data_IF_144849681794
#
_entry.id   IF_144849681794
#
_cell.length_a   1.000
_cell.length_b   1.000
_cell.length_c   1.000
_cell.angle_alpha   90.00
_cell.angle_beta   90.00
_cell.angle_gamma   90.00
#
_symmetry.space_group_name_H-M   'P 1'
#
loop_
_entity.id
_entity.type
_entity.pdbx_description
1 polymer ?
#
# COMPACT_ATOMS: atom_id res chain seq x y z
N UNK A 1 -4.70 11.05 9.19
CA UNK A 1 -3.47 10.19 9.34
C UNK A 1 -3.35 10.15 10.95
N UNK A 2 -3.48 9.22 11.85
CA UNK A 2 -3.26 8.77 13.05
C UNK A 2 -1.75 9.72 13.71
N UNK A 3 -2.20 10.81 14.70
CA UNK A 3 -0.59 11.42 15.10
C UNK A 3 0.66 10.65 15.47
N UNK A 4 0.05 9.35 15.78
CA UNK A 4 1.27 8.57 16.78
C UNK A 4 2.22 7.73 15.32
N UNK A 5 1.18 7.28 14.31
CA UNK A 5 2.00 6.77 13.31
C UNK A 5 3.17 7.52 12.58
N UNK A 6 2.54 9.04 12.02
CA UNK A 6 2.93 10.01 11.66
C UNK A 6 4.21 10.57 12.57
N UNK A 7 3.93 10.24 13.73
CA UNK A 7 5.30 10.47 14.40
C UNK A 7 6.84 9.95 14.52
N UNK A 8 5.79 8.14 14.87
CA UNK A 8 7.56 7.27 14.70
C UNK A 8 8.05 7.16 12.78
N UNK A 9 6.48 7.54 11.98
CA UNK A 9 6.99 7.57 10.59
C UNK A 9 8.14 8.78 10.16
N UNK A 10 8.13 9.61 10.90
CA UNK A 10 8.87 11.03 10.95
C UNK A 10 10.41 10.54 11.55
N UNK A 11 10.46 10.03 12.46
CA UNK A 11 11.29 8.91 13.24
C UNK A 11 12.40 8.49 12.26
N UNK A 12 11.62 7.45 12.06
CA UNK A 12 12.06 6.40 10.81
C UNK A 12 13.02 7.32 9.99
N UNK A 13 12.44 7.78 9.10
CA UNK A 13 13.25 9.17 8.08
C UNK A 13 14.30 9.85 8.72
N UNK A 14 13.97 10.40 9.68
CA UNK A 14 15.61 11.37 10.59
C UNK A 14 16.47 9.98 10.62
N UNK A 15 16.31 9.00 11.03
CA UNK A 15 17.32 7.62 11.91
C UNK A 15 17.89 6.91 10.31
N UNK A 16 17.47 7.38 8.89
CA UNK A 16 18.25 6.92 7.60
C UNK A 16 18.30 8.43 7.15
N UNK A 17 18.30 9.75 7.55
CA UNK A 17 19.35 10.52 6.71
C UNK A 17 18.16 11.35 6.31
N UNK A 18 16.99 11.21 5.79
CA UNK A 18 15.90 12.24 5.40
C UNK A 18 15.61 12.90 6.34
N UNK A 19 15.52 14.07 6.64
CA UNK A 19 14.99 15.16 7.04
C UNK A 19 14.27 16.07 6.94
N UNK A 20 13.00 15.26 6.90
CA UNK A 20 11.45 15.70 6.81
C UNK A 20 10.64 15.37 7.01
N UNK A 21 8.90 16.29 7.78
CA UNK A 21 7.79 14.71 7.87
C UNK A 21 7.39 14.02 6.85
N UNK A 22 6.91 13.05 7.73
CA UNK A 22 6.38 12.27 6.96
C UNK A 22 4.55 12.55 5.90
N UNK A 23 4.79 12.13 5.07
CA UNK A 23 3.61 13.22 4.23
C UNK A 23 3.29 11.68 3.55
N UNK A 24 1.67 12.08 3.32
CA UNK A 24 0.88 10.18 2.71
C UNK A 24 1.10 10.30 1.63
N UNK A 25 2.00 11.01 1.03
CA UNK A 25 2.77 10.41 -0.39
C UNK A 25 4.05 9.84 -0.18
N UNK A 26 4.55 10.12 1.00
CA UNK A 26 5.50 8.66 1.72
C UNK A 26 4.50 7.40 1.86
N UNK A 27 3.32 7.21 2.33
CA UNK A 27 2.55 6.28 2.60
C UNK A 27 2.31 5.75 1.32
N UNK A 28 1.57 6.24 0.11
CA UNK A 28 1.15 6.27 -0.89
C UNK A 28 2.35 5.44 -2.14
N UNK A 29 3.76 5.61 -1.77
CA UNK A 29 4.48 5.56 -2.59
C UNK A 29 5.07 3.76 -1.83
N UNK A 30 4.95 3.88 -0.69
CA UNK A 30 5.22 2.89 0.11
C UNK A 30 3.92 1.50 -0.38
N UNK A 31 3.06 2.22 -0.30
CA UNK A 31 1.79 1.29 -0.60
C UNK A 31 2.07 1.00 -2.07
N UNK A 32 2.62 1.45 -3.09
CA UNK A 32 2.49 1.05 -4.27
C UNK A 32 3.49 -0.10 -4.31
N UNK A 33 4.65 -0.08 -3.62
CA UNK A 33 5.86 -0.39 -3.92
C UNK A 33 5.40 -2.15 -3.46
N UNK A 34 4.36 -1.78 -2.20
CA UNK A 34 3.93 -3.21 -1.81
C UNK A 34 2.74 -4.08 -2.09
N UNK A 35 2.25 -3.32 -3.07
CA UNK A 35 1.28 -3.72 -4.12
C UNK A 35 1.49 -4.48 -4.91
N UNK A 36 3.06 -4.13 -5.46
CA UNK A 36 4.04 -4.63 -6.76
C UNK A 36 4.18 -5.96 -6.58
N UNK A 37 4.89 -5.78 -5.64
CA UNK A 37 5.59 -7.44 -4.79
C UNK A 37 4.45 -8.46 -4.14
N UNK A 38 3.58 -7.72 -3.46
CA UNK A 38 2.02 -8.68 -3.14
C UNK A 38 1.67 -9.33 -4.64
N UNK A 39 1.10 -8.46 -5.64
CA UNK A 39 0.55 -9.14 -6.91
C UNK A 39 1.44 -10.26 -7.25
N UNK A 40 3.22 -9.48 -7.31
CA UNK A 40 3.41 -10.49 -8.18
C UNK A 40 3.80 -12.09 -7.26
N UNK A 41 3.76 -11.88 -5.97
CA UNK A 41 3.79 -13.36 -5.47
C UNK A 41 2.68 -13.86 -5.15
N UNK A 42 1.53 -13.46 -5.32
CA UNK A 42 0.08 -14.12 -5.57
C UNK A 42 0.09 -14.38 -6.52
N UNK A 43 0.39 -13.59 -8.14
CA UNK A 43 0.96 -14.41 -9.22
C UNK A 43 1.17 -15.63 -9.49
N UNK A 44 2.59 -15.55 -8.84
CA UNK A 44 3.92 -16.83 -7.99
C UNK A 44 3.15 -17.93 -7.88
N UNK A 45 2.20 -17.56 -6.44
CA UNK A 45 1.65 -18.99 -5.95
C UNK A 45 0.42 -19.49 -6.71
N UNK A 46 -0.41 -18.27 -7.84
CA UNK A 46 -1.55 -19.18 -8.09
C UNK A 46 -1.71 -19.57 -9.50
N UNK A 47 -0.54 -19.18 -10.13
CA UNK A 47 -0.59 -18.89 -11.54
C UNK A 47 -1.04 -20.58 -12.26
N UNK A 48 -0.35 -22.02 -11.37
CA UNK A 48 -0.81 -23.16 -11.75
C UNK A 48 -2.04 -23.72 -11.26
N UNK A 49 -2.69 -23.07 -10.44
CA UNK A 49 -3.85 -23.52 -9.84
C UNK A 49 -5.23 -22.70 -10.24
N UNK A 50 -4.83 -21.70 -11.03
CA UNK A 50 -5.96 -20.37 -11.20
C UNK A 50 -6.02 -19.93 -12.67
N UNK A 51 -7.08 -19.97 -13.26
CA UNK A 51 -7.34 -19.15 -14.59
C UNK A 51 -6.71 -17.89 -14.83
N UNK A 52 -6.09 -16.98 -15.75
CA UNK A 52 -5.93 -15.61 -15.42
C UNK A 52 -7.41 -15.04 -15.29
N UNK A 53 -8.13 -14.85 -15.73
CA UNK A 53 -9.53 -14.62 -15.08
C UNK A 53 -9.54 -14.41 -13.60
N UNK A 54 -9.31 -15.68 -13.24
CA UNK A 54 -9.65 -15.95 -11.80
C UNK A 54 -8.93 -15.25 -10.86
N UNK A 55 -6.96 -15.15 -11.48
CA UNK A 55 -6.44 -14.25 -10.99
C UNK A 55 -6.83 -12.94 -11.22
N UNK A 56 -7.59 -12.62 -12.21
CA UNK A 56 -7.53 -11.25 -12.52
C UNK A 56 -8.72 -10.85 -11.27
N UNK A 57 -10.29 -11.83 -11.41
CA UNK A 57 -10.74 -11.40 -10.06
C UNK A 57 -10.62 -11.21 -8.66
N UNK A 58 -9.50 -12.24 -8.35
CA UNK A 58 -8.82 -12.38 -7.20
C UNK A 58 -7.88 -11.33 -6.71
N UNK A 59 -6.76 -10.36 -7.91
CA UNK A 59 -6.60 -9.65 -7.95
C UNK A 59 -7.05 -8.38 -7.38
N UNK A 60 -7.95 -8.25 -8.24
CA UNK A 60 -9.19 -6.91 -7.81
C UNK A 60 -9.61 -6.67 -6.60
N UNK A 61 -10.26 -8.30 -5.96
CA UNK A 61 -10.63 -8.18 -4.85
C UNK A 61 -9.85 -7.99 -3.94
N UNK A 62 -8.43 -8.55 -3.87
CA UNK A 62 -7.56 -7.78 -2.44
C UNK A 62 -7.08 -6.62 -2.64
N UNK A 63 -6.67 -6.18 -4.14
CA UNK A 63 -6.62 -4.81 -4.24
C UNK A 63 -7.45 -3.78 -3.46
N UNK A 64 -8.91 -4.15 -3.68
CA UNK A 64 -10.24 -3.27 -2.83
C UNK A 64 -10.13 -3.68 -1.12
N UNK A 65 -9.72 -4.90 -0.59
CA UNK A 65 -9.65 -5.37 0.90
C UNK A 65 -7.74 -4.41 1.35
N UNK A 66 -6.58 -4.19 0.22
CA UNK A 66 -6.06 -3.60 1.25
C UNK A 66 -5.75 -1.94 1.12
N UNK A 67 -6.97 -1.36 -0.28
CA UNK A 67 -7.11 -0.18 0.10
C UNK A 67 -8.02 0.13 1.44
N UNK A 68 -9.12 -0.70 2.01
CA UNK A 68 -9.92 -0.43 2.40
C UNK A 68 -9.26 -0.60 4.34
N UNK A 69 -8.37 -1.51 4.17
CA UNK A 69 -7.14 -1.67 5.35
C UNK A 69 -6.82 -0.34 5.81
N UNK A 70 -5.93 -0.10 4.68
CA UNK A 70 -5.07 1.14 4.70
C UNK A 70 -5.71 2.33 5.46
N UNK A 71 -6.98 2.33 4.41
CA UNK A 71 -7.69 3.53 5.10
C UNK A 71 -8.23 3.64 6.07
N UNK A 72 -8.56 2.86 6.80
CA UNK A 72 -9.07 2.13 8.71
C UNK A 72 -7.89 2.63 9.62
N UNK A 73 -6.66 2.15 9.08
CA UNK A 73 -5.35 2.06 9.76
C UNK A 73 -5.05 3.58 9.56
N UNK A 74 -4.58 4.46 8.50
CA UNK A 74 -4.01 5.27 8.59
C UNK A 74 -4.74 6.41 8.18
N UNK A 75 -5.90 6.43 7.75
CA UNK A 75 -7.13 7.29 7.47
C UNK A 75 -6.85 7.94 6.28
N UNK A 76 -5.92 7.45 5.05
CA UNK A 76 -5.22 7.72 3.65
C UNK A 76 -6.09 6.92 2.73
N UNK A 77 -6.80 7.66 1.84
CA UNK A 77 -7.58 7.46 1.13
C UNK A 77 -6.67 7.80 -0.50
N UNK A 78 -6.15 6.06 -0.19
CA UNK A 78 -5.35 6.48 -1.85
C UNK A 78 -5.69 6.62 -2.88
N UNK A 79 -6.96 6.29 -3.27
CA UNK A 79 -7.39 7.19 -4.60
C UNK A 79 -7.22 8.66 -4.35
N UNK A 80 -7.39 9.12 -3.29
CA UNK A 80 -7.56 10.40 -3.79
C UNK A 80 -6.06 10.75 -3.67
N UNK A 81 -4.78 10.12 -3.61
CA UNK A 81 -3.52 10.55 -3.56
C UNK A 81 -3.35 10.57 -5.09
N UNK A 82 -3.64 9.49 -5.54
CA UNK A 82 -3.39 8.66 -7.21
C UNK A 82 -4.18 9.71 -8.03
N UNK A 83 -5.42 10.28 -7.66
CA UNK A 83 -6.33 11.28 -8.92
C UNK A 83 -5.26 12.58 -8.83
N UNK A 84 -4.68 12.25 -10.06
CA UNK A 84 -4.75 14.25 -10.68
C UNK A 84 -5.86 15.00 -11.44
#
# INVERSE_FOLDING_TARGET
MNKKINKLATEILENIGVYREYTDEDLANTVLILQEVFMAKMYQYHKDKLTLKQLGKLATEAGKSLRQTILLFTGVDLHKVYKE
#
